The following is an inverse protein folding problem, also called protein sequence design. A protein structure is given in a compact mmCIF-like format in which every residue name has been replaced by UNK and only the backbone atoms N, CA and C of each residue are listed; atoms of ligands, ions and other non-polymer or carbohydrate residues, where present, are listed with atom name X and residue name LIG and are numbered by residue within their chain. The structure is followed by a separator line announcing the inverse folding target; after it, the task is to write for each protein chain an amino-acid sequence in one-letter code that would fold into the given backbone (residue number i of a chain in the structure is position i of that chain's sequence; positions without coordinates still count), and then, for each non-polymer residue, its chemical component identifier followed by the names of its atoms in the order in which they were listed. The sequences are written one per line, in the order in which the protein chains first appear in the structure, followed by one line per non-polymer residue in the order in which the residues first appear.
data_IF_599472033731
#
_entry.id   IF_599472033731
#
_cell.length_a   1.000
_cell.length_b   1.000
_cell.length_c   1.000
_cell.angle_alpha   90.00
_cell.angle_beta   90.00
_cell.angle_gamma   90.00
#
_symmetry.space_group_name_H-M   'P 1'
#
loop_
_entity.id
_entity.type
_entity.pdbx_description
1 polymer ?
#
# COMPACT_ATOMS: atom_id res chain seq x y z
N UNK A 1 -65.37 -14.05 8.33
CA UNK A 1 -64.52 -12.88 8.15
C UNK A 1 -64.75 -12.26 6.93
N UNK A 2 -64.99 -10.76 7.23
CA UNK A 2 -64.39 -9.79 7.08
C UNK A 2 -62.94 -9.62 6.40
N UNK A 3 -63.12 -8.12 5.22
CA UNK A 3 -63.35 -7.21 4.90
C UNK A 3 -63.55 -6.45 3.89
N UNK A 4 -64.11 -5.42 4.06
CA UNK A 4 -63.96 -4.26 2.76
C UNK A 4 -62.61 -4.23 1.94
N UNK A 5 -62.70 -4.01 0.35
CA UNK A 5 -61.79 -3.68 -0.31
C UNK A 5 -62.04 -2.29 -0.78
N UNK A 6 -61.95 -0.96 -0.47
CA UNK A 6 -62.34 -0.12 -1.32
C UNK A 6 -61.52 0.48 -2.53
N UNK A 7 -61.71 0.80 -3.42
CA UNK A 7 -60.81 0.91 -4.61
C UNK A 7 -59.89 2.43 -4.33
N UNK A 8 -59.22 2.21 -3.54
CA UNK A 8 -58.14 3.49 -3.61
C UNK A 8 -57.15 3.69 -4.49
N UNK A 9 -57.85 4.92 -5.42
CA UNK A 9 -56.91 5.84 -6.46
C UNK A 9 -55.41 5.77 -5.80
N UNK A 10 -54.68 5.69 -6.93
CA UNK A 10 -52.95 6.01 -6.80
C UNK A 10 -53.55 7.75 -6.61
N UNK A 11 -52.37 8.20 -5.65
CA UNK A 11 -51.48 9.02 -5.99
C UNK A 11 -49.79 8.76 -5.94
N UNK A 12 -49.10 9.77 -6.99
CA UNK A 12 -47.82 9.30 -6.65
C UNK A 12 -46.76 9.31 -5.48
N UNK A 13 -46.32 8.53 -5.16
CA UNK A 13 -44.81 8.69 -4.41
C UNK A 13 -44.38 10.19 -4.95
N UNK A 14 -44.05 10.46 -3.46
CA UNK A 14 -42.47 10.94 -3.57
C UNK A 14 -42.36 11.14 -1.88
N UNK A 15 -41.25 10.32 -1.90
CA UNK A 15 -41.05 10.23 -0.50
C UNK A 15 -39.70 10.89 -0.42
N UNK A 16 -39.91 11.65 0.66
CA UNK A 16 -39.00 12.13 1.59
C UNK A 16 -37.60 12.38 1.36
N UNK A 17 -36.10 13.14 0.83
CA UNK A 17 -34.86 13.23 1.21
C UNK A 17 -34.76 12.56 2.56
N UNK A 18 -34.17 11.45 2.90
CA UNK A 18 -33.88 11.53 4.27
C UNK A 18 -32.00 11.68 4.38
N UNK A 19 -31.58 11.75 5.33
CA UNK A 19 -30.48 12.62 5.40
C UNK A 19 -29.03 12.01 6.00
N UNK A 20 -28.03 12.54 6.26
CA UNK A 20 -26.78 12.35 6.80
C UNK A 20 -25.66 11.50 6.37
N UNK A 21 -24.53 12.30 6.13
CA UNK A 21 -23.10 11.79 6.24
C UNK A 21 -23.09 10.43 7.03
N UNK A 22 -22.53 9.30 6.24
CA UNK A 22 -21.94 8.01 6.56
C UNK A 22 -20.62 8.00 5.29
N UNK A 23 -19.76 8.92 5.15
CA UNK A 23 -18.93 8.13 4.65
C UNK A 23 -18.34 6.70 5.26
N UNK A 24 -18.88 6.02 4.67
CA UNK A 24 -18.60 4.49 5.45
C UNK A 24 -17.63 4.32 4.62
N UNK A 25 -15.97 4.05 5.34
CA UNK A 25 -14.81 3.24 4.89
C UNK A 25 -15.54 1.69 4.30
N UNK A 26 -16.30 1.50 3.68
CA UNK A 26 -16.58 0.04 2.55
C UNK A 26 -16.32 0.20 1.70
N UNK A 27 -14.60 0.50 1.22
CA UNK A 27 -14.51 -0.08 -0.04
C UNK A 27 -13.16 -0.88 0.69
N UNK A 28 -13.22 -2.15 1.70
CA UNK A 28 -11.82 -2.85 2.22
C UNK A 28 -12.84 -4.03 1.35
N UNK A 29 -13.81 -4.28 0.61
CA UNK A 29 -14.65 -5.65 0.06
C UNK A 29 -15.07 -5.49 -1.31
N UNK A 30 -13.87 -5.08 -2.42
CA UNK A 30 -14.33 -5.91 -3.98
C UNK A 30 -13.01 -6.09 -4.47
N UNK A 31 -13.05 -7.31 -4.26
CA UNK A 31 -12.29 -8.30 -5.60
C UNK A 31 -10.57 -8.26 -6.08
N UNK A 32 -10.09 -9.13 -4.71
CA UNK A 32 -8.53 -9.02 -5.07
C UNK A 32 -8.03 -8.53 -4.10
N UNK A 33 -7.32 -9.04 -2.94
CA UNK A 33 -6.58 -7.94 -2.08
C UNK A 33 -5.62 -7.57 -2.80
N UNK A 34 -5.89 -6.15 -3.41
CA UNK A 34 -4.70 -5.54 -3.88
C UNK A 34 -3.45 -5.53 -2.63
N UNK A 35 -2.58 -5.51 -2.43
CA UNK A 35 -1.21 -5.29 -1.42
C UNK A 35 -1.54 -3.56 -1.64
N UNK A 36 -1.73 -3.24 -0.87
CA UNK A 36 -1.46 -1.75 -0.39
C UNK A 36 -0.11 -1.36 -0.41
N UNK A 37 0.22 -0.12 -1.07
CA UNK A 37 1.55 0.40 -0.98
C UNK A 37 2.16 0.41 0.04
N UNK A 38 3.58 0.03 0.54
CA UNK A 38 3.95 0.67 1.85
C UNK A 38 4.34 1.57 2.01
N UNK A 39 4.70 2.42 3.10
CA UNK A 39 5.16 3.26 3.39
C UNK A 39 6.49 3.52 3.35
N UNK A 40 7.18 4.47 3.24
CA UNK A 40 8.63 4.76 3.07
C UNK A 40 9.45 4.19 4.08
N UNK A 41 8.78 4.50 5.75
CA UNK A 41 9.21 4.04 6.84
C UNK A 41 9.13 2.55 6.80
N UNK A 42 7.77 1.89 6.30
CA UNK A 42 7.69 0.46 6.73
C UNK A 42 8.46 -0.61 5.75
N UNK A 43 9.39 0.59 4.30
CA UNK A 43 9.97 -0.42 3.61
C UNK A 43 11.72 -0.12 4.27
N UNK A 44 11.46 1.28 4.75
CA UNK A 44 13.30 1.50 5.22
C UNK A 44 13.43 -0.02 6.70
N UNK A 45 12.06 -0.27 7.78
CA UNK A 45 12.07 -0.91 8.63
C UNK A 45 12.30 -2.75 7.97
N UNK A 46 12.19 -2.38 6.86
CA UNK A 46 12.11 -3.87 6.52
C UNK A 46 13.37 -4.03 5.82
N UNK A 47 14.29 -3.17 5.18
CA UNK A 47 15.04 -3.22 4.46
C UNK A 47 16.24 -3.10 5.55
N UNK A 48 16.34 -2.16 6.74
CA UNK A 48 16.64 -2.42 7.60
C UNK A 48 17.13 -3.80 8.04
N UNK A 49 15.79 -4.45 9.13
CA UNK A 49 16.35 -6.08 8.93
C UNK A 49 17.49 -7.07 8.08
N UNK A 50 16.88 -6.84 6.84
CA UNK A 50 17.45 -7.61 5.58
C UNK A 50 19.08 -7.22 5.59
N UNK A 51 19.20 -5.74 5.87
CA UNK A 51 20.89 -5.42 6.35
C UNK A 51 21.37 -6.14 7.31
N UNK A 52 20.81 -6.10 8.26
CA UNK A 52 20.84 -6.74 9.94
C UNK A 52 21.18 -8.05 10.04
N UNK A 53 20.31 -8.91 9.22
CA UNK A 53 20.42 -9.98 8.87
C UNK A 53 21.32 -11.16 8.35
N UNK A 54 22.35 -9.89 7.46
CA UNK A 54 23.23 -10.11 5.94
C UNK A 54 24.65 -9.35 7.04
N UNK A 55 24.59 -9.22 7.90
CA UNK A 55 25.56 -8.26 9.00
C UNK A 55 25.81 -7.34 8.61
N UNK A 56 24.91 -6.25 7.93
CA UNK A 56 25.31 -5.56 7.89
C UNK A 56 24.57 -3.82 7.91
N UNK A 57 24.01 -4.58 9.48
CA UNK A 57 22.99 -3.12 10.17
C UNK A 57 23.65 -1.84 10.07
N UNK A 58 25.03 -1.67 9.98
CA UNK A 58 25.46 -0.59 10.72
C UNK A 58 26.41 -0.26 8.88
N UNK A 59 26.02 -0.58 7.91
CA UNK A 59 26.55 -0.42 6.98
C UNK A 59 26.31 1.17 5.98
N UNK A 60 24.58 1.46 6.37
CA UNK A 60 23.93 2.42 5.79
C UNK A 60 23.54 3.17 6.58
N UNK A 61 23.55 4.74 7.16
CA UNK A 61 22.66 5.03 8.18
C UNK A 61 20.86 5.40 8.02
N UNK A 62 20.10 5.07 8.69
CA UNK A 62 18.97 5.74 8.51
C UNK A 62 18.31 6.74 8.04
N UNK A 63 18.64 7.55 7.89
CA UNK A 63 18.77 8.78 6.61
C UNK A 63 19.08 8.14 5.00
N UNK A 64 20.00 7.27 5.24
CA UNK A 64 20.24 6.86 4.23
C UNK A 64 19.33 5.62 3.50
N UNK A 65 19.07 4.58 4.37
CA UNK A 65 17.81 3.66 4.31
C UNK A 65 16.49 4.20 3.74
N UNK A 66 16.21 5.42 4.35
CA UNK A 66 14.65 6.32 4.32
C UNK A 66 14.62 6.37 2.50
N UNK A 67 15.56 6.77 2.98
CA UNK A 67 15.83 7.96 1.09
C UNK A 67 15.90 6.97 0.50
N UNK A 68 16.74 5.84 0.50
CA UNK A 68 16.31 4.86 -0.52
C UNK A 68 15.07 3.99 -0.34
N UNK A 69 14.37 3.72 0.68
CA UNK A 69 13.36 3.39 0.81
C UNK A 69 12.09 4.21 0.23
N UNK A 70 11.77 5.27 0.29
CA UNK A 70 11.44 6.53 -0.57
C UNK A 70 11.39 6.48 -1.88
N UNK A 71 12.70 6.25 -2.79
CA UNK A 71 13.26 5.93 -3.73
C UNK A 71 12.15 4.71 -4.04
N UNK A 72 12.25 3.59 -3.80
CA UNK A 72 11.45 2.80 -3.82
C UNK A 72 10.30 2.36 -3.79
N UNK A 73 9.79 3.74 -3.00
CA UNK A 73 8.39 3.69 -3.05
C UNK A 73 7.79 4.61 -4.15
N UNK A 74 8.49 4.78 -4.40
CA UNK A 74 8.06 6.45 -5.81
C UNK A 74 8.71 5.82 -7.49
N UNK A 75 9.13 4.51 -6.89
CA UNK A 75 9.75 3.75 -8.47
C UNK A 75 8.09 2.77 -9.19
N UNK A 76 8.72 2.41 -10.14
CA UNK A 76 7.49 0.71 -10.40
C UNK A 76 7.85 -0.15 -9.83
N UNK A 77 8.64 -0.38 -8.62
CA UNK A 77 8.58 -1.80 -7.80
C UNK A 77 7.16 -1.88 -7.79
N UNK A 78 6.31 -3.26 -7.87
CA UNK A 78 5.66 -3.76 -7.51
C UNK A 78 4.86 -3.76 -6.06
N UNK A 79 3.52 -3.22 -5.79
CA UNK A 79 3.59 -3.28 -4.43
C UNK A 79 3.60 -4.88 -3.34
N UNK A 80 3.50 -5.71 -3.97
CA UNK A 80 3.95 -7.08 -3.52
C UNK A 80 5.52 -7.30 -3.37
N UNK A 81 6.34 -6.63 -3.99
CA UNK A 81 7.77 -6.72 -3.87
C UNK A 81 8.17 -5.71 -2.99
N UNK A 82 7.50 -4.60 -2.59
CA UNK A 82 7.82 -3.51 -1.58
C UNK A 82 7.32 -3.96 -0.43
N UNK A 83 6.09 -4.85 -0.19
CA UNK A 83 5.17 -5.58 0.89
C UNK A 83 6.36 -6.63 1.71
N UNK A 84 7.00 -7.44 0.68
CA UNK A 84 8.81 -8.62 0.88
C UNK A 84 9.49 -7.56 1.37
N UNK A 85 9.63 -6.29 0.84
CA UNK A 85 10.90 -5.42 1.16
C UNK A 85 10.72 -5.43 3.02
N UNK A 86 9.36 -4.75 2.72
CA UNK A 86 8.68 -3.92 4.41
C UNK A 86 8.74 -5.40 5.54
N UNK A 87 8.76 -6.45 5.03
CA UNK A 87 8.65 -7.92 5.96
C UNK A 87 10.02 -8.27 6.46
N UNK A 88 10.97 -7.40 5.56
CA UNK A 88 12.05 -8.44 5.75
C UNK A 88 12.23 -9.67 4.92
N UNK A 89 11.67 -10.16 4.10
CA UNK A 89 11.70 -11.10 2.91
C UNK A 89 12.43 -10.65 1.80
N UNK A 90 13.49 -11.52 1.55
CA UNK A 90 14.25 -11.48 0.48
C UNK A 90 13.75 -11.70 -0.98
N UNK A 91 12.56 -12.15 -0.53
CA UNK A 91 11.58 -12.81 -1.95
C UNK A 91 11.23 -11.49 -3.17
N UNK A 92 11.58 -10.50 -2.54
CA UNK A 92 11.46 -9.30 -3.61
C UNK A 92 12.54 -9.46 -5.06
N UNK A 93 13.73 -10.18 -4.87
CA UNK A 93 15.15 -10.53 -5.18
C UNK A 93 14.73 -11.79 -6.10
N UNK A 94 13.86 -12.68 -5.76
CA UNK A 94 13.76 -13.85 -6.14
C UNK A 94 13.08 -14.08 -7.37
N UNK A 95 12.37 -12.88 -8.08
CA UNK A 95 11.53 -12.28 -9.17
C UNK A 95 13.23 -11.65 -10.16
N UNK A 96 13.65 -12.09 -11.25
CA UNK A 96 14.24 -11.65 -11.84
C UNK A 96 13.78 -10.16 -12.27
N UNK A 97 12.97 -9.86 -13.09
CA UNK A 97 12.42 -8.28 -13.32
C UNK A 97 12.00 -7.36 -12.32
N UNK A 98 11.34 -7.80 -11.18
CA UNK A 98 11.27 -6.97 -9.76
C UNK A 98 12.60 -7.09 -9.33
N UNK A 99 13.44 -7.78 -9.05
CA UNK A 99 14.69 -7.67 -8.31
C UNK A 99 15.46 -6.41 -9.53
N UNK A 100 15.74 -7.22 -10.26
CA UNK A 100 16.57 -5.55 -11.38
C UNK A 100 15.96 -4.44 -11.07
N UNK A 101 14.78 -3.89 -10.99
CA UNK A 101 13.91 -2.78 -10.86
C UNK A 101 14.37 -2.34 -9.44
N UNK A 102 14.29 -3.00 -8.26
CA UNK A 102 14.97 -2.64 -7.18
C UNK A 102 16.42 -2.55 -7.55
N UNK A 103 17.23 -3.14 -7.83
CA UNK A 103 18.62 -2.85 -7.50
C UNK A 103 18.74 -1.41 -8.48
N UNK A 104 17.96 -1.84 -9.91
CA UNK A 104 18.17 -0.47 -10.38
C UNK A 104 17.81 1.06 -9.44
N UNK A 105 16.61 0.86 -8.64
CA UNK A 105 16.29 1.98 -8.12
C UNK A 105 17.36 2.96 -7.23
N UNK A 106 17.48 1.29 -6.45
CA UNK A 106 18.68 1.41 -5.25
C UNK A 106 19.73 2.42 -6.01
N UNK A 107 20.34 1.49 -7.15
CA UNK A 107 21.56 2.61 -7.73
C UNK A 107 21.76 4.06 -8.37
N UNK A 108 20.14 4.02 -9.04
CA UNK A 108 20.26 5.22 -9.55
C UNK A 108 19.72 6.29 -8.25
N UNK A 109 19.52 5.75 -6.84
CA UNK A 109 18.83 7.16 -5.88
C UNK A 109 20.32 6.79 -5.01
N UNK A 110 21.51 5.86 -5.15
CA UNK A 110 22.31 5.54 -4.18
C UNK A 110 23.18 7.24 -4.12
N UNK A 111 23.97 7.75 -4.88
CA UNK A 111 24.18 9.01 -5.20
C UNK A 111 23.46 10.29 -4.21
N UNK A 112 22.21 10.67 -4.81
CA UNK A 112 21.44 11.66 -4.16
C UNK A 112 21.22 10.91 -2.66
N UNK A 113 21.13 9.44 -2.46
CA UNK A 113 20.80 9.57 -1.18
C UNK A 113 21.85 8.96 0.00
N UNK A 114 22.97 9.19 -0.39
CA UNK A 114 24.65 9.16 0.17
C UNK A 114 24.80 10.76 0.99
N UNK A 115 23.86 11.50 0.31
CA UNK A 115 24.39 12.82 1.22
C UNK A 115 23.02 13.02 2.47
N UNK A 116 22.31 12.54 2.44
CA UNK A 116 20.96 11.78 3.09
C UNK A 116 21.81 12.59 5.20
N UNK A 117 21.27 13.33 5.60
CA UNK A 117 21.73 13.55 7.14
C UNK A 117 20.58 13.50 7.91
#
# INVERSE_FOLDING_TARGET
MKLNDRNLRTPSRLLMALPIAALAFSLAACGGAAVERPSAEEVSDGLQKVLEDQGMGDALTEPVILCLSEALVDSKVSNESLDAIAKGDSSAQTDEDEGALVQKTITDAAADCATAE
#
